data_IF_744828393960
#
_entry.id   IF_744828393960
#
_cell.length_a   1.000
_cell.length_b   1.000
_cell.length_c   1.000
_cell.angle_alpha   90.00
_cell.angle_beta   90.00
_cell.angle_gamma   90.00
#
_symmetry.space_group_name_H-M   'P 1'
#
loop_
_entity.id
_entity.type
_entity.pdbx_description
1 polymer ?
#
# COMPACT_ATOMS: atom_id res chain seq x y z
N UNK A 1 47.10 40.76 -45.92
CA UNK A 1 46.26 39.87 -45.90
C UNK A 1 44.72 39.99 -46.45
N UNK A 2 44.83 39.66 -47.58
CA UNK A 2 43.62 39.80 -48.50
C UNK A 2 41.88 39.12 -48.07
N UNK A 3 41.24 39.48 -47.84
CA UNK A 3 40.07 38.72 -47.56
C UNK A 3 39.39 38.32 -49.02
N UNK A 4 38.89 37.27 -49.07
CA UNK A 4 38.73 36.25 -50.04
C UNK A 4 36.77 36.87 -50.60
N UNK A 5 36.47 37.19 -51.73
CA UNK A 5 35.24 37.68 -52.11
C UNK A 5 34.14 36.91 -52.20
N UNK A 6 34.13 35.55 -51.52
CA UNK A 6 33.00 34.46 -51.90
C UNK A 6 31.87 34.31 -50.81
N UNK A 7 31.86 35.47 -49.78
CA UNK A 7 30.49 35.24 -48.84
C UNK A 7 29.59 36.45 -49.02
N UNK A 8 28.86 36.28 -50.11
CA UNK A 8 27.45 36.50 -50.06
C UNK A 8 26.53 35.64 -50.97
N UNK A 9 26.30 34.14 -51.10
CA UNK A 9 25.22 33.47 -51.15
C UNK A 9 24.07 34.15 -51.28
N UNK A 10 23.06 35.30 -51.81
CA UNK A 10 21.96 34.71 -51.84
C UNK A 10 20.75 34.17 -51.70
N UNK A 11 20.15 34.07 -50.43
CA UNK A 11 19.61 32.92 -49.84
C UNK A 11 18.53 32.51 -51.13
N UNK A 12 18.23 31.64 -51.68
CA UNK A 12 17.44 30.83 -52.32
C UNK A 12 15.90 31.29 -52.37
N UNK A 13 15.40 31.79 -53.62
CA UNK A 13 14.38 32.47 -53.54
C UNK A 13 13.25 31.83 -52.92
N UNK A 14 13.06 31.12 -52.50
CA UNK A 14 11.73 30.27 -51.71
C UNK A 14 11.64 30.67 -50.80
N UNK A 15 12.52 31.48 -49.82
CA UNK A 15 12.59 31.95 -48.68
C UNK A 15 11.88 32.98 -48.38
N UNK A 16 11.85 34.03 -49.27
CA UNK A 16 10.84 34.86 -49.34
C UNK A 16 9.15 35.18 -49.41
N UNK A 17 9.23 33.81 -50.32
CA UNK A 17 7.52 33.75 -50.24
C UNK A 17 7.01 32.90 -48.97
N UNK A 18 7.78 32.45 -48.26
CA UNK A 18 7.68 31.96 -46.87
C UNK A 18 7.48 33.09 -45.63
N UNK A 19 7.91 34.09 -45.91
CA UNK A 19 8.27 35.48 -45.35
C UNK A 19 6.89 36.74 -45.69
N UNK A 20 6.67 36.74 -47.04
CA UNK A 20 5.18 37.54 -47.60
C UNK A 20 4.11 37.22 -47.87
N UNK A 21 3.71 35.61 -47.12
CA UNK A 21 2.33 34.87 -47.34
C UNK A 21 2.26 35.12 -46.02
N UNK A 22 2.81 35.24 -44.69
CA UNK A 22 2.06 35.32 -43.39
C UNK A 22 2.24 36.42 -43.09
N UNK A 23 1.84 38.01 -43.53
CA UNK A 23 1.64 39.12 -43.00
C UNK A 23 0.28 39.23 -43.66
N UNK A 24 -0.36 38.70 -44.48
CA UNK A 24 -1.73 39.25 -44.86
C UNK A 24 -2.83 38.75 -44.75
N UNK A 25 -2.72 37.46 -43.81
CA UNK A 25 -3.41 36.46 -43.07
C UNK A 25 -3.24 36.65 -41.31
N UNK A 26 -2.72 37.92 -40.73
CA UNK A 26 -2.70 38.57 -39.57
C UNK A 26 -3.50 38.03 -38.36
N UNK A 27 -4.17 36.62 -37.86
CA UNK A 27 -3.95 36.54 -36.46
C UNK A 27 -4.55 35.15 -35.66
N UNK A 28 -4.84 34.11 -36.65
CA UNK A 28 -5.08 33.09 -36.45
C UNK A 28 -3.98 31.51 -36.23
N UNK A 29 -2.73 31.77 -36.66
CA UNK A 29 -1.73 30.60 -36.24
C UNK A 29 -1.20 30.20 -35.10
N UNK A 30 -0.75 31.51 -34.56
CA UNK A 30 0.04 32.07 -33.50
C UNK A 30 -1.08 31.81 -32.18
N UNK A 31 -2.04 31.76 -32.25
CA UNK A 31 -3.46 31.65 -30.99
C UNK A 31 -3.44 30.69 -30.89
N UNK A 32 -4.04 29.28 -32.32
CA UNK A 32 -3.97 27.98 -32.24
C UNK A 32 -2.20 27.22 -31.85
N UNK A 33 -1.38 27.56 -31.71
CA UNK A 33 -0.27 27.53 -31.15
C UNK A 33 -0.07 27.88 -29.98
N UNK A 34 -0.59 28.76 -29.09
CA UNK A 34 -0.26 29.64 -27.94
C UNK A 34 -2.21 28.59 -27.25
N UNK A 35 -2.92 28.25 -27.82
CA UNK A 35 -3.95 27.30 -27.13
C UNK A 35 -3.19 25.63 -26.62
N UNK A 36 -2.59 25.42 -27.90
CA UNK A 36 -1.89 23.89 -27.63
C UNK A 36 -1.00 23.85 -26.65
N UNK A 37 -0.07 25.22 -26.63
CA UNK A 37 1.15 24.73 -25.61
C UNK A 37 0.27 25.18 -24.58
N UNK A 38 -1.11 25.61 -24.22
CA UNK A 38 -1.34 25.41 -22.79
C UNK A 38 -2.37 24.51 -22.63
N UNK A 39 -2.82 23.72 -23.39
CA UNK A 39 -3.48 22.98 -23.26
C UNK A 39 -2.85 21.63 -22.73
N UNK A 40 -1.50 21.51 -23.56
CA UNK A 40 -0.66 20.48 -23.19
C UNK A 40 -0.29 19.96 -21.75
N UNK A 41 0.49 21.50 -21.17
CA UNK A 41 0.92 21.38 -19.71
C UNK A 41 -0.02 21.10 -18.75
N UNK A 42 -1.86 21.75 -18.80
CA UNK A 42 -2.88 21.55 -17.94
C UNK A 42 -2.66 19.71 -18.70
N UNK A 43 -2.73 19.53 -19.18
CA UNK A 43 -3.61 17.81 -19.20
C UNK A 43 -2.16 16.94 -18.70
N UNK A 44 -1.37 17.49 -18.87
CA UNK A 44 0.32 16.72 -18.11
C UNK A 44 0.08 16.55 -16.83
N UNK A 45 -0.09 17.98 -15.97
CA UNK A 45 -0.16 18.21 -14.63
C UNK A 45 -1.78 17.45 -14.13
N UNK A 46 -2.43 17.45 -14.90
CA UNK A 46 -3.72 16.58 -14.30
C UNK A 46 -3.64 14.99 -14.32
N UNK A 47 -2.82 14.38 -15.24
CA UNK A 47 -2.10 13.34 -15.46
C UNK A 47 -1.26 12.67 -14.68
N UNK A 48 -0.45 13.99 -13.99
CA UNK A 48 0.44 13.83 -12.92
C UNK A 48 -0.10 13.94 -11.78
N UNK A 49 -1.15 14.55 -11.29
CA UNK A 49 -2.27 14.57 -10.16
C UNK A 49 -2.78 13.25 -10.10
N UNK A 50 -3.34 12.75 -11.04
CA UNK A 50 -4.06 11.47 -11.18
C UNK A 50 -2.94 10.10 -10.94
N UNK A 51 -2.35 10.35 -11.58
CA UNK A 51 -0.63 9.28 -11.33
C UNK A 51 -0.63 9.20 -10.01
N UNK A 52 -0.04 10.48 -8.65
CA UNK A 52 0.26 10.46 -7.74
C UNK A 52 -0.57 9.90 -6.86
N UNK A 53 -1.90 10.31 -7.35
CA UNK A 53 -3.24 9.67 -6.14
C UNK A 53 -3.15 8.13 -6.54
N UNK A 54 -2.91 7.65 -8.12
CA UNK A 54 -3.09 6.33 -7.73
C UNK A 54 -1.69 5.50 -7.76
N UNK A 55 -0.89 6.49 -7.66
CA UNK A 55 0.43 5.73 -6.52
C UNK A 55 0.50 5.59 -5.13
N UNK A 56 -0.34 6.74 -4.44
CA UNK A 56 -0.75 7.01 -3.00
C UNK A 56 -1.78 6.12 -2.61
N UNK A 57 -2.61 5.74 -3.62
CA UNK A 57 -3.79 4.44 -3.27
C UNK A 57 -3.10 3.20 -3.65
N UNK A 58 -2.28 3.13 -4.10
CA UNK A 58 -1.60 1.45 -4.23
C UNK A 58 -0.60 1.21 -3.49
N UNK A 59 0.18 2.38 -2.32
CA UNK A 59 0.91 2.47 -1.40
C UNK A 59 0.27 1.98 -0.32
N UNK A 60 -1.07 2.50 -0.09
CA UNK A 60 -1.79 2.51 1.01
C UNK A 60 -2.45 0.77 0.90
N UNK A 61 -2.86 0.39 -0.11
CA UNK A 61 -3.64 -0.90 -0.67
C UNK A 61 -2.04 -2.05 0.10
N UNK A 62 -0.66 -1.53 -0.50
CA UNK A 62 0.28 -2.52 -0.35
C UNK A 62 0.72 -2.30 1.40
N UNK A 63 0.48 -1.62 1.70
CA UNK A 63 0.32 -1.56 3.54
C UNK A 63 -0.36 -1.99 4.22
N UNK A 64 -1.70 -1.74 3.40
CA UNK A 64 -3.13 -2.75 4.15
C UNK A 64 -2.53 -4.69 3.82
N UNK A 65 -2.36 -5.08 3.12
CA UNK A 65 -1.83 -5.88 2.50
C UNK A 65 -0.82 -6.43 3.85
N UNK A 66 0.49 -5.96 3.34
CA UNK A 66 1.56 -6.21 4.58
C UNK A 66 0.71 -6.71 5.69
N UNK A 67 0.07 -5.41 6.44
CA UNK A 67 -0.50 -5.87 7.58
C UNK A 67 -1.31 -6.68 8.21
N UNK A 68 -1.72 -7.39 6.94
CA UNK A 68 -3.08 -8.54 6.88
C UNK A 68 -2.06 -9.64 7.03
N UNK A 69 -1.09 -10.13 6.21
CA UNK A 69 0.24 -11.04 6.32
C UNK A 69 0.85 -10.78 7.89
N UNK A 70 1.18 -9.84 8.16
CA UNK A 70 2.13 -9.98 9.35
C UNK A 70 0.96 -10.82 10.41
N UNK A 71 -0.48 -10.58 10.40
CA UNK A 71 -1.59 -10.76 11.29
C UNK A 71 -1.71 -12.24 10.77
N UNK A 72 -1.50 -12.73 10.06
CA UNK A 72 -1.54 -14.32 9.55
C UNK A 72 -0.81 -15.08 10.21
N UNK A 73 0.39 -14.39 9.60
CA UNK A 73 2.05 -15.09 10.34
C UNK A 73 2.05 -14.77 11.92
N UNK A 74 1.47 -13.70 12.73
CA UNK A 74 1.07 -13.95 14.08
C UNK A 74 0.28 -14.75 14.93
N UNK A 75 -0.97 -15.31 13.60
CA UNK A 75 -1.61 -16.31 13.82
C UNK A 75 -0.93 -17.53 14.13
N UNK A 76 0.04 -18.04 12.80
CA UNK A 76 0.30 -19.09 12.80
C UNK A 76 1.28 -19.30 14.02
N UNK A 77 2.31 -18.60 14.76
CA UNK A 77 3.08 -18.38 15.45
C UNK A 77 2.66 -18.72 17.01
N UNK A 78 1.04 -18.23 17.25
CA UNK A 78 0.72 -18.58 18.10
C UNK A 78 0.57 -19.89 18.03
N UNK A 79 -0.76 -21.02 17.09
CA UNK A 79 -0.90 -21.81 17.16
C UNK A 79 0.81 -22.68 17.03
N UNK A 80 1.47 -22.49 17.04
CA UNK A 80 2.86 -23.26 17.47
C UNK A 80 3.40 -23.01 18.53
N UNK A 81 3.01 -21.92 18.83
CA UNK A 81 3.11 -21.62 20.43
C UNK A 81 2.08 -23.13 21.31
N UNK A 82 1.08 -22.77 20.84
CA UNK A 82 0.20 -23.61 21.64
C UNK A 82 0.58 -25.15 21.08
N UNK A 83 0.73 -25.48 20.04
CA UNK A 83 1.49 -27.18 19.76
C UNK A 83 2.64 -27.67 20.66
N UNK A 84 3.53 -26.58 20.66
CA UNK A 84 4.86 -26.95 21.72
C UNK A 84 4.73 -26.53 22.93
N UNK A 85 3.40 -25.83 23.83
CA UNK A 85 2.85 -26.17 24.65
C UNK A 85 2.21 -27.37 25.07
N UNK A 86 1.72 -27.97 24.07
CA UNK A 86 1.05 -29.45 24.55
C UNK A 86 2.00 -30.29 24.46
N UNK A 87 2.75 -30.25 23.59
CA UNK A 87 4.01 -30.70 23.37
C UNK A 87 5.58 -31.03 24.31
N UNK A 88 5.05 -30.04 25.26
CA UNK A 88 6.31 -29.54 26.26
C UNK A 88 7.32 -29.52 25.38
N UNK A 89 7.66 -28.94 24.24
CA UNK A 89 9.00 -28.40 23.60
C UNK A 89 9.27 -27.00 24.35
N UNK A 90 9.70 -27.06 25.37
CA UNK A 90 10.11 -25.50 26.13
C UNK A 90 11.10 -24.88 25.21
N UNK A 91 11.90 -25.21 24.95
CA UNK A 91 13.05 -24.20 24.16
C UNK A 91 12.53 -23.80 22.69
N UNK A 92 11.78 -24.71 21.79
CA UNK A 92 11.17 -24.26 20.83
C UNK A 92 10.00 -23.19 20.67
N UNK A 93 8.98 -23.11 22.16
CA UNK A 93 8.33 -22.12 22.31
C UNK A 93 8.92 -20.82 23.08
N UNK A 94 10.26 -21.03 23.39
CA UNK A 94 10.68 -19.60 23.35
C UNK A 94 11.06 -18.90 22.33
N UNK A 95 11.74 -19.26 21.16
CA UNK A 95 12.11 -18.91 20.17
C UNK A 95 11.06 -18.53 19.16
N UNK A 96 9.72 -19.22 19.40
CA UNK A 96 8.52 -18.72 18.78
C UNK A 96 7.75 -17.45 18.99
N UNK A 97 8.29 -17.29 20.47
CA UNK A 97 7.47 -16.17 21.36
C UNK A 97 8.33 -15.55 20.62
N UNK A 98 9.66 -15.00 20.76
CA UNK A 98 10.65 -14.12 20.42
C UNK A 98 9.79 -13.46 18.92
N UNK A 99 9.94 -14.38 17.99
CA UNK A 99 9.15 -14.52 16.82
C UNK A 99 8.00 -13.72 16.67
N UNK A 100 6.97 -14.32 17.82
CA UNK A 100 5.96 -13.22 17.74
C UNK A 100 5.69 -12.10 18.11
N UNK A 101 6.45 -11.61 19.67
CA UNK A 101 6.60 -10.23 19.93
C UNK A 101 7.29 -9.22 18.54
N UNK A 102 7.83 -9.97 17.52
CA UNK A 102 8.94 -8.88 16.68
C UNK A 102 7.25 -8.94 15.97
N UNK A 103 6.32 -9.95 15.37
CA UNK A 103 5.61 -9.70 14.28
C UNK A 103 4.71 -8.72 14.64
N UNK A 104 4.60 -8.94 15.71
CA UNK A 104 3.40 -8.03 16.77
C UNK A 104 3.82 -6.68 16.99
N UNK A 105 4.96 -6.16 17.25
CA UNK A 105 5.68 -4.89 17.11
C UNK A 105 6.21 -4.48 15.81
N UNK A 106 6.52 -5.34 14.86
CA UNK A 106 5.91 -4.82 13.53
C UNK A 106 4.37 -4.13 12.80
N UNK A 107 3.80 -5.02 13.14
CA UNK A 107 2.04 -4.71 12.89
C UNK A 107 1.88 -2.98 13.61
N UNK A 108 2.31 -3.24 15.14
CA UNK A 108 1.93 -2.30 15.49
C UNK A 108 2.51 -1.00 15.22
N UNK A 109 4.00 -0.72 14.39
CA UNK A 109 4.60 0.30 13.99
C UNK A 109 4.13 0.58 12.56
N UNK A 110 3.58 -0.50 11.84
CA UNK A 110 3.80 -0.41 10.44
C UNK A 110 2.07 -0.03 10.12
N UNK A 111 1.03 -0.44 10.87
CA UNK A 111 -0.17 -0.09 10.79
C UNK A 111 -0.68 0.63 11.77
N UNK A 112 -0.16 1.87 12.31
CA UNK A 112 -0.75 2.57 12.82
C UNK A 112 -2.15 3.67 12.32
N UNK A 113 -1.90 3.75 11.08
CA UNK A 113 -2.75 4.39 10.93
C UNK A 113 -4.42 3.57 10.75
N UNK A 114 -3.80 2.33 10.48
CA UNK A 114 -5.38 0.99 10.13
C UNK A 114 -5.49 0.52 11.27
N UNK A 115 -4.70 0.50 12.29
CA UNK A 115 -5.62 -0.46 13.34
C UNK A 115 -5.69 0.83 14.67
N UNK A 116 -7.23 0.48 14.85
CA UNK A 116 -7.89 1.51 16.36
C UNK A 116 -6.31 1.23 17.34
N UNK A 117 -7.03 2.85 18.01
CA UNK A 117 -6.09 2.56 19.64
C UNK A 117 -6.48 1.76 20.27
N UNK A 118 -7.75 1.04 20.39
CA UNK A 118 -8.02 -0.26 20.75
C UNK A 118 -7.38 -1.36 20.37
N UNK A 119 -7.47 -1.80 19.25
CA UNK A 119 -6.04 -2.48 18.57
C UNK A 119 -5.14 -2.72 19.07
N UNK A 120 -4.27 -1.06 19.23
CA UNK A 120 -2.87 -1.11 19.53
C UNK A 120 -3.16 -1.53 21.00
N UNK A 121 -3.73 -0.98 21.97
CA UNK A 121 -3.52 -1.66 23.64
C UNK A 121 -4.03 -2.83 23.60
N UNK A 122 -4.73 -3.28 22.65
CA UNK A 122 -5.07 -5.16 23.00
C UNK A 122 -3.97 -5.67 22.15
N UNK A 123 -3.05 -5.44 21.30
CA UNK A 123 -1.35 -5.81 21.09
C UNK A 123 -1.12 -6.23 21.82
N UNK A 124 -0.94 -4.66 22.48
CA UNK A 124 0.44 -3.74 23.79
C UNK A 124 -0.24 -4.93 25.37
N UNK A 125 -1.55 -5.04 25.64
CA UNK A 125 -2.15 -6.25 26.36
C UNK A 125 -1.22 -7.74 26.06
N UNK A 126 -1.25 -8.04 25.10
CA UNK A 126 -0.99 -9.22 24.63
C UNK A 126 0.37 -9.44 24.59
N UNK A 127 1.71 -8.62 24.30
CA UNK A 127 2.35 -8.58 24.14
C UNK A 127 3.38 -8.72 25.97
N UNK A 128 2.58 -7.84 26.71
CA UNK A 128 2.60 -7.95 28.11
C UNK A 128 2.20 -9.80 28.91
N UNK A 129 1.23 -9.99 28.78
CA UNK A 129 0.75 -11.40 28.53
C UNK A 129 2.04 -12.19 28.13
N UNK A 130 2.29 -12.30 27.24
CA UNK A 130 2.85 -13.46 26.61
C UNK A 130 4.59 -12.82 27.20
N UNK A 131 5.14 -11.98 27.61
CA UNK A 131 6.28 -11.85 28.38
C UNK A 131 6.01 -12.60 30.18
N UNK A 132 4.33 -12.16 30.21
CA UNK A 132 4.71 -12.86 31.59
C UNK A 132 4.84 -14.19 31.44
N UNK A 133 4.37 -14.70 30.82
CA UNK A 133 4.54 -16.34 30.45
C UNK A 133 5.31 -16.70 30.36
N UNK A 134 6.36 -15.96 28.87
CA UNK A 134 7.55 -16.22 29.10
C UNK A 134 8.55 -16.52 30.37
N UNK A 135 8.40 -15.40 31.12
CA UNK A 135 9.34 -15.33 32.29
C UNK A 135 8.64 -16.68 33.37
N UNK A 136 7.56 -16.95 33.53
CA UNK A 136 7.53 -18.04 33.79
C UNK A 136 7.87 -19.55 33.39
N UNK A 137 7.74 -19.67 32.23
CA UNK A 137 7.76 -20.87 31.82
C UNK A 137 10.10 -20.81 31.83
N UNK A 138 10.73 -19.69 31.77
CA UNK A 138 12.13 -19.80 32.08
C UNK A 138 12.52 -19.98 33.50
N UNK A 139 11.54 -19.49 34.77
CA UNK A 139 11.30 -19.95 36.16
C UNK A 139 11.17 -21.32 36.15
N UNK A 140 9.81 -21.88 35.14
CA UNK A 140 9.69 -23.36 35.32
C UNK A 140 10.68 -24.62 34.66
N UNK A 141 11.82 -24.30 34.01
CA UNK A 141 11.83 -24.79 33.12
C UNK A 141 13.27 -25.62 33.69
N UNK A 142 13.08 -25.62 35.06
CA UNK A 142 13.69 -26.45 36.49
C UNK A 142 12.56 -27.18 37.35
N UNK A 143 11.43 -27.02 36.95
CA UNK A 143 10.70 -27.95 37.63
C UNK A 143 9.64 -28.37 36.94
N UNK A 144 8.47 -29.81 37.09
CA UNK A 144 7.41 -30.14 36.24
C UNK A 144 6.27 -29.19 36.57
N UNK A 145 5.84 -28.86 35.38
CA UNK A 145 4.56 -27.72 35.24
C UNK A 145 3.21 -28.43 35.76
N UNK A 146 2.43 -27.69 36.95
CA UNK A 146 1.28 -28.67 37.40
C UNK A 146 0.15 -28.29 36.02
N UNK A 147 -0.48 -29.41 35.46
CA UNK A 147 -1.78 -29.64 34.83
C UNK A 147 -2.87 -28.18 34.71
N UNK A 148 -3.31 -28.21 35.85
CA UNK A 148 -3.91 -26.88 36.03
C UNK A 148 -3.30 -25.20 35.49
N UNK A 149 -1.67 -25.45 35.76
CA UNK A 149 -1.59 -23.81 35.11
C UNK A 149 -1.31 -24.03 33.69
N UNK A 150 -0.83 -25.39 33.62
CA UNK A 150 -0.91 -25.53 31.74
C UNK A 150 -1.85 -25.14 30.95
N UNK A 151 -3.23 -25.64 31.62
CA UNK A 151 -4.72 -25.56 31.19
C UNK A 151 -5.09 -23.93 31.84
N UNK A 152 -4.73 -23.30 32.25
CA UNK A 152 -4.64 -21.94 32.42
C UNK A 152 -3.88 -21.16 31.52
N UNK A 153 -2.38 -21.45 31.14
CA UNK A 153 -2.04 -20.83 29.90
C UNK A 153 -2.52 -20.91 28.70
N UNK A 154 -2.80 -22.45 28.14
CA UNK A 154 -3.69 -22.60 27.09
C UNK A 154 -5.17 -21.71 26.59
N UNK A 155 -5.65 -21.62 27.90
CA UNK A 155 -6.95 -21.40 27.78
C UNK A 155 -6.64 -19.41 27.23
N UNK A 156 -5.30 -18.71 28.21
CA UNK A 156 -5.31 -17.42 27.62
C UNK A 156 -4.72 -17.35 26.57
N UNK A 157 -3.36 -17.91 26.07
CA UNK A 157 -3.77 -18.39 24.59
C UNK A 157 -4.26 -18.30 23.32
N UNK A 158 -5.40 -19.44 23.85
CA UNK A 158 -6.67 -19.21 22.97
C UNK A 158 -7.57 -17.64 22.96
N UNK A 159 -7.53 -17.35 24.08
CA UNK A 159 -7.73 -15.89 24.07
C UNK A 159 -7.26 -14.79 23.38
N UNK A 160 -5.88 -15.05 23.23
CA UNK A 160 -4.89 -13.84 22.45
C UNK A 160 -5.49 -14.29 20.90
N UNK A 161 -5.68 -15.64 20.72
CA UNK A 161 -5.65 -16.37 19.22
C UNK A 161 -7.16 -15.71 18.29
N UNK A 162 -8.20 -16.01 19.56
CA UNK A 162 -9.37 -15.15 18.94
C UNK A 162 -9.42 -13.54 18.44
N UNK A 163 -8.68 -12.92 19.37
CA UNK A 163 -8.68 -11.36 19.75
C UNK A 163 -7.68 -11.24 18.14
N UNK A 164 -6.82 -11.38 18.06
CA UNK A 164 -5.98 -12.07 16.67
C UNK A 164 -6.94 -12.14 15.30
N UNK A 165 -7.45 -12.92 15.72
CA UNK A 165 -8.59 -13.50 14.36
C UNK A 165 -9.24 -12.23 14.44
N UNK A 166 -9.82 -11.73 15.13
CA UNK A 166 -11.07 -10.61 14.89
C UNK A 166 -10.59 -9.67 14.61
N UNK A 167 -9.03 -9.26 14.94
CA UNK A 167 -8.42 -7.92 14.10
C UNK A 167 -8.04 -7.94 13.03
N UNK A 168 -7.76 -9.36 12.38
CA UNK A 168 -7.52 -9.66 11.05
C UNK A 168 -8.91 -9.71 10.17
N UNK A 169 -10.00 -10.10 10.62
CA UNK A 169 -11.35 -10.21 10.56
C UNK A 169 -11.65 -8.87 9.89
N UNK A 170 -11.29 -7.57 10.96
CA UNK A 170 -11.51 -6.37 11.16
C UNK A 170 -11.11 -5.63 9.45
N UNK A 171 -9.44 -5.85 9.72
CA UNK A 171 -8.35 -5.41 8.70
C UNK A 171 -8.97 -5.80 7.30
N UNK A 172 -9.35 -7.24 6.88
CA UNK A 172 -9.90 -7.62 6.00
C UNK A 172 -10.98 -6.92 5.51
N UNK A 173 -12.68 -6.82 6.27
CA UNK A 173 -13.69 -5.62 5.96
C UNK A 173 -13.33 -4.54 5.47
N UNK A 174 -12.17 -3.79 6.17
CA UNK A 174 -11.59 -2.76 5.81
C UNK A 174 -11.08 -2.72 4.13
N UNK A 175 -10.48 -3.69 3.75
CA UNK A 175 -9.99 -3.93 2.72
C UNK A 175 -11.39 -4.19 1.50
N UNK A 176 -12.29 -4.87 1.96
CA UNK A 176 -13.69 -4.83 0.67
C UNK A 176 -14.01 -3.75 0.64
N UNK A 177 -14.63 -3.25 1.64
CA UNK A 177 -15.22 -1.64 1.69
C UNK A 177 -14.15 -0.89 0.69
N UNK A 178 -13.11 -0.51 0.82
CA UNK A 178 -12.53 0.58 0.29
C UNK A 178 -11.92 -0.25 -1.48
N UNK A 179 -12.19 -1.54 -1.82
CA UNK A 179 -12.64 -2.15 -2.70
C UNK A 179 -13.84 -1.56 -3.66
N UNK A 180 -15.02 -1.69 -2.70
CA UNK A 180 -16.28 -1.58 -3.07
C UNK A 180 -16.91 -0.08 -3.65
N UNK A 181 -16.57 0.81 -2.61
CA UNK A 181 -16.25 2.12 -3.54
C UNK A 181 -15.91 2.62 -4.05
N UNK A 182 -14.55 2.14 -4.99
CA UNK A 182 -13.94 2.42 -6.14
C UNK A 182 -14.92 1.70 -7.10
N UNK A 183 -15.29 1.06 -7.47
CA UNK A 183 -16.59 0.04 -8.29
C UNK A 183 -17.51 0.68 -8.54
N UNK A 184 -18.09 1.32 -7.58
CA UNK A 184 -19.18 2.53 -7.36
C UNK A 184 -18.89 4.30 -8.11
N UNK A 185 -17.66 4.26 -7.65
CA UNK A 185 -17.18 5.43 -8.16
C UNK A 185 -16.35 5.63 -9.39
N UNK A 186 -15.93 4.81 -10.06
CA UNK A 186 -15.95 4.29 -11.51
C UNK A 186 -17.03 4.90 -12.45
N UNK A 187 -17.12 6.21 -12.74
CA UNK A 187 -17.96 6.76 -13.80
C UNK A 187 -18.01 5.68 -14.74
N UNK A 188 -19.73 5.41 -15.37
CA UNK A 188 -19.76 4.21 -16.31
C UNK A 188 -18.89 4.92 -17.19
N UNK A 189 -17.78 4.71 -18.21
CA UNK A 189 -17.65 5.41 -18.94
C UNK A 189 -18.53 4.73 -20.13
N UNK A 190 -19.59 5.18 -20.44
CA UNK A 190 -20.94 4.68 -21.33
C UNK A 190 -20.39 3.82 -21.71
N UNK A 191 -20.12 2.89 -22.40
CA UNK A 191 -20.19 1.55 -23.30
C UNK A 191 -20.94 2.85 -24.59
N UNK A 192 -20.09 3.46 -25.26
CA UNK A 192 -20.54 4.35 -26.19
C UNK A 192 -21.78 3.64 -27.46
N UNK A 193 -22.69 3.80 -27.71
CA UNK A 193 -23.63 3.15 -28.63
C UNK A 193 -22.84 2.79 -29.38
N UNK A 194 -22.39 1.80 -29.99
CA UNK A 194 -22.03 1.36 -31.33
C UNK A 194 -22.97 1.38 -31.96
N UNK A 195 -22.64 2.71 -32.66
CA UNK A 195 -24.00 3.19 -33.92
C UNK A 195 -23.74 1.62 -34.91
N UNK A 196 -24.63 0.77 -34.96
CA UNK A 196 -24.88 -0.43 -35.72
C UNK A 196 -25.56 0.24 -37.19
N UNK A 197 -24.53 0.76 -37.76
CA UNK A 197 -24.73 1.04 -39.50
C UNK A 197 -25.06 -0.27 -39.85
N UNK A 198 -26.58 -0.76 -40.08
CA UNK A 198 -26.76 -1.64 -40.86
C UNK A 198 -27.86 -1.18 -41.99
N UNK A 199 -26.86 -1.40 -43.26
CA UNK A 199 -27.70 -1.81 -44.31
C UNK A 199 -28.87 -0.84 -44.99
#
# INVERSE_FOLDING_TARGET
MEVPPWIFEQPPGWVSWLVSGVTLLGFPPAFVGLVLAWVQPRRTVRAAEAAEKAARDTRDRLRSYDAAISCLEAIRLLREIKAALNSAQWESMLDRHEQLAIVLIQIKERSQDLVTEADRKSMGAMLRELHKIEAQIRLRSSRPLDTEALATLASRLQEQLNRLVEISARLHAHQEISHDTRRKSRPHCGSSPRKDDGA
#
